data_IF_034996518906
#
_entry.id   IF_034996518906
#
_cell.length_a   1.000
_cell.length_b   1.000
_cell.length_c   1.000
_cell.angle_alpha   90.00
_cell.angle_beta   90.00
_cell.angle_gamma   90.00
#
_symmetry.space_group_name_H-M   'P 1'
#
loop_
_entity.id
_entity.type
_entity.pdbx_description
1 polymer ?
#
# COMPACT_ATOMS: atom_id res chain seq x y z
N UNK A 1 10.48 35.97 -52.09
CA UNK A 1 9.49 34.80 -51.37
C UNK A 1 9.60 33.44 -50.90
N UNK A 2 10.94 33.33 -50.10
CA UNK A 2 11.02 31.63 -49.88
C UNK A 2 10.87 32.03 -48.33
N UNK A 3 11.17 33.28 -47.43
CA UNK A 3 10.71 33.14 -46.22
C UNK A 3 9.62 32.70 -45.94
N UNK A 4 8.21 33.07 -46.24
CA UNK A 4 6.77 32.75 -46.32
C UNK A 4 6.43 31.41 -46.17
N UNK A 5 7.48 30.77 -46.97
CA UNK A 5 7.11 28.90 -46.88
C UNK A 5 7.83 28.13 -46.04
N UNK A 6 8.89 28.58 -45.39
CA UNK A 6 9.49 28.46 -44.25
C UNK A 6 9.04 28.19 -42.76
N UNK A 7 8.55 29.80 -42.54
CA UNK A 7 7.54 29.79 -41.44
C UNK A 7 6.66 29.35 -41.45
N UNK A 8 5.43 29.41 -42.36
CA UNK A 8 4.90 28.02 -42.67
C UNK A 8 4.85 26.93 -42.17
N UNK A 9 5.96 26.37 -42.79
CA UNK A 9 6.37 24.67 -42.40
C UNK A 9 7.05 24.99 -41.21
N UNK A 10 7.74 26.03 -40.31
CA UNK A 10 7.86 25.83 -39.35
C UNK A 10 6.90 25.47 -38.37
N UNK A 11 5.97 26.56 -38.78
CA UNK A 11 4.40 26.84 -37.85
C UNK A 11 3.64 25.11 -37.80
N UNK A 12 3.82 24.60 -39.03
CA UNK A 12 3.56 22.95 -39.18
C UNK A 12 3.99 22.03 -38.63
N UNK A 13 5.19 22.31 -38.61
CA UNK A 13 5.99 21.07 -37.58
C UNK A 13 5.83 21.47 -36.06
N UNK A 14 5.52 22.44 -35.75
CA UNK A 14 5.57 23.12 -34.05
C UNK A 14 3.44 22.53 -33.89
N UNK A 15 2.84 22.74 -34.92
CA UNK A 15 1.76 22.20 -34.84
C UNK A 15 1.65 20.83 -34.78
N UNK A 16 2.51 20.33 -35.51
CA UNK A 16 2.38 18.49 -36.22
C UNK A 16 2.77 17.50 -34.75
N UNK A 17 4.09 18.44 -33.94
CA UNK A 17 4.35 17.81 -32.72
C UNK A 17 3.25 18.12 -31.19
N UNK A 18 2.25 18.95 -32.02
CA UNK A 18 1.41 19.20 -31.03
C UNK A 18 -0.05 17.79 -31.25
N UNK A 19 -0.03 17.13 -32.17
CA UNK A 19 -0.26 15.65 -32.20
C UNK A 19 -0.15 14.83 -30.98
N UNK A 20 -0.59 14.81 -29.56
CA UNK A 20 -0.47 14.71 -28.33
C UNK A 20 0.03 12.68 -28.11
N UNK A 21 1.30 12.86 -28.02
CA UNK A 21 1.79 11.61 -27.52
C UNK A 21 1.25 11.43 -26.11
N UNK A 22 -0.15 11.53 -26.11
CA UNK A 22 -0.75 11.05 -24.80
C UNK A 22 -0.11 10.46 -23.42
N UNK A 23 0.42 10.65 -22.32
CA UNK A 23 1.20 10.33 -21.44
C UNK A 23 0.34 8.93 -20.89
N UNK A 24 0.60 8.33 -19.75
CA UNK A 24 0.56 7.22 -19.29
C UNK A 24 -0.80 7.41 -18.77
N UNK A 25 -0.92 8.43 -17.86
CA UNK A 25 -1.87 8.83 -16.81
C UNK A 25 -3.08 8.86 -17.74
N UNK A 26 -2.59 9.92 -19.14
CA UNK A 26 -3.67 10.83 -19.90
C UNK A 26 -4.59 9.11 -20.87
N UNK A 27 -3.68 8.07 -20.88
CA UNK A 27 -4.56 6.90 -21.50
C UNK A 27 -5.33 6.05 -20.61
N UNK A 28 -4.85 6.14 -19.48
CA UNK A 28 -5.61 5.27 -18.20
C UNK A 28 -6.67 6.22 -18.25
N UNK A 29 -6.44 7.52 -18.29
CA UNK A 29 -7.95 8.78 -18.37
C UNK A 29 -9.14 8.10 -19.01
N UNK A 30 -8.59 7.98 -20.71
CA UNK A 30 -9.36 7.73 -21.25
C UNK A 30 -10.30 6.73 -21.47
N UNK A 31 -9.68 5.24 -20.68
CA UNK A 31 -10.17 4.03 -20.84
C UNK A 31 -11.69 4.24 -19.49
N UNK A 32 -10.81 4.96 -18.31
CA UNK A 32 -11.81 4.98 -17.21
C UNK A 32 -13.14 5.98 -18.22
N UNK A 33 -12.87 6.99 -19.09
CA UNK A 33 -14.06 7.70 -19.35
C UNK A 33 -14.95 6.49 -20.36
N UNK A 34 -14.34 5.46 -21.01
CA UNK A 34 -15.13 4.55 -21.72
C UNK A 34 -15.58 3.83 -21.58
N UNK A 35 -15.50 4.08 -19.70
CA UNK A 35 -15.92 2.75 -18.79
C UNK A 35 -15.58 1.32 -19.04
N UNK A 36 -14.76 1.65 -19.61
CA UNK A 36 -13.77 -0.24 -19.62
C UNK A 36 -12.75 -0.75 -18.81
N UNK A 37 -12.47 -2.26 -18.89
CA UNK A 37 -12.21 -2.88 -17.91
C UNK A 37 -10.44 -2.60 -17.94
N UNK A 38 -9.63 -2.00 -16.76
CA UNK A 38 -8.64 -1.74 -16.79
C UNK A 38 -7.81 -2.87 -16.09
N UNK A 39 -6.37 -3.40 -16.59
CA UNK A 39 -5.76 -4.38 -16.09
C UNK A 39 -5.09 -3.31 -14.51
N UNK A 40 -4.88 -4.74 -14.10
CA UNK A 40 -4.03 -4.39 -12.65
C UNK A 40 -2.68 -4.03 -13.11
N UNK A 41 -1.81 -4.30 -13.70
CA UNK A 41 -0.88 -3.85 -14.02
C UNK A 41 -0.53 -2.41 -14.69
N UNK A 42 -1.62 -2.02 -15.38
CA UNK A 42 -1.55 -0.76 -15.85
C UNK A 42 -1.83 0.32 -14.83
N UNK A 43 -2.46 -0.20 -13.74
CA UNK A 43 -2.63 0.76 -12.26
C UNK A 43 -1.33 0.27 -11.63
N UNK A 44 -0.98 -0.29 -11.34
CA UNK A 44 0.27 -0.93 -10.61
C UNK A 44 1.57 -0.22 -11.19
N UNK A 45 1.65 0.03 -12.26
CA UNK A 45 2.73 0.75 -13.05
C UNK A 45 2.53 2.36 -12.57
N UNK A 46 1.89 2.80 -12.31
CA UNK A 46 1.68 4.09 -11.95
C UNK A 46 2.53 4.62 -10.35
N UNK A 47 3.58 4.89 -10.53
CA UNK A 47 4.67 5.30 -9.50
C UNK A 47 4.24 6.38 -9.01
N UNK A 48 3.61 7.31 -8.79
CA UNK A 48 3.38 8.58 -8.19
C UNK A 48 1.67 8.71 -7.72
N UNK A 49 2.11 8.80 -6.36
CA UNK A 49 1.25 9.36 -5.62
C UNK A 49 -0.39 10.21 -6.17
N UNK A 50 0.29 11.44 -6.62
CA UNK A 50 -0.49 12.52 -7.09
C UNK A 50 -1.14 12.02 -8.60
N UNK A 51 -0.55 11.05 -9.72
CA UNK A 51 -1.00 10.40 -10.39
C UNK A 51 -2.24 9.54 -10.10
N UNK A 52 -1.87 8.58 -9.41
CA UNK A 52 -3.33 7.69 -8.73
C UNK A 52 -4.46 8.67 -8.23
N UNK A 53 -3.89 9.57 -7.73
CA UNK A 53 -4.54 10.44 -7.18
C UNK A 53 -5.65 11.33 -8.74
N UNK A 54 -5.47 11.82 -9.67
CA UNK A 54 -6.01 12.44 -10.39
C UNK A 54 -6.62 10.98 -11.26
N UNK A 55 -6.42 10.11 -11.42
CA UNK A 55 -6.96 8.74 -12.11
C UNK A 55 -8.14 8.52 -10.94
N UNK A 56 -8.36 8.61 -9.99
CA UNK A 56 -9.33 8.08 -8.53
C UNK A 56 -10.40 8.87 -9.19
N UNK A 57 -9.82 10.39 -8.99
CA UNK A 57 -10.68 11.50 -9.25
C UNK A 57 -11.27 11.90 -11.00
N UNK A 58 -10.41 11.03 -11.99
CA UNK A 58 -11.05 11.05 -13.15
C UNK A 58 -12.32 10.08 -13.22
N UNK A 59 -12.55 9.12 -12.25
CA UNK A 59 -13.75 8.21 -12.33
C UNK A 59 -15.12 9.33 -11.81
N UNK A 60 -14.98 10.05 -10.26
CA UNK A 60 -15.69 10.87 -10.20
C UNK A 60 -15.90 11.68 -10.76
N UNK A 61 -15.06 12.50 -11.96
CA UNK A 61 -15.11 13.85 -12.56
C UNK A 61 -16.02 13.83 -14.52
N UNK A 62 -15.94 12.06 -14.40
CA UNK A 62 -16.85 11.51 -15.70
C UNK A 62 -18.37 11.79 -15.35
N UNK A 63 -18.40 11.57 -13.66
CA UNK A 63 -19.71 11.99 -13.18
C UNK A 63 -20.54 12.66 -12.83
N UNK A 64 -19.53 14.21 -13.09
CA UNK A 64 -19.56 15.73 -13.41
C UNK A 64 -19.21 15.91 -11.83
N UNK A 65 -18.59 15.08 -10.98
CA UNK A 65 -18.23 15.99 -9.50
C UNK A 65 -17.28 17.03 -10.15
N UNK A 66 -17.79 17.84 -9.07
CA UNK A 66 -16.91 19.41 -8.69
C UNK A 66 -16.21 18.94 -7.24
N UNK A 67 -14.84 19.53 -7.76
CA UNK A 67 -13.64 19.55 -6.84
C UNK A 67 -13.45 21.06 -5.94
N UNK A 68 -13.46 21.19 -4.76
CA UNK A 68 -12.95 22.33 -3.90
C UNK A 68 -11.73 21.99 -4.04
N UNK A 69 -11.03 21.32 -4.00
CA UNK A 69 -9.53 21.66 -4.65
C UNK A 69 -9.25 21.78 -6.38
N UNK A 70 -8.73 23.06 -5.72
CA UNK A 70 -8.47 24.18 -7.40
C UNK A 70 -7.48 23.10 -8.00
N UNK A 71 -6.78 22.68 -7.59
CA UNK A 71 -5.42 21.92 -8.11
C UNK A 71 -6.55 20.44 -9.53
N UNK A 72 -7.38 19.83 -8.76
CA UNK A 72 -8.38 18.95 -9.48
C UNK A 72 -8.79 19.36 -10.02
N UNK A 73 -9.63 20.51 -9.81
CA UNK A 73 -11.12 21.36 -10.88
C UNK A 73 -10.46 21.94 -11.96
N UNK A 74 -9.21 22.76 -11.77
CA UNK A 74 -8.48 23.25 -13.14
C UNK A 74 -7.46 21.84 -13.88
N UNK A 75 -7.80 20.78 -13.28
CA UNK A 75 -6.88 19.79 -14.36
C UNK A 75 -8.08 19.35 -14.60
N UNK A 76 -8.90 19.39 -14.53
CA UNK A 76 -10.63 18.18 -15.58
C UNK A 76 -10.98 19.63 -16.34
N UNK A 77 -10.99 21.29 -15.83
CA UNK A 77 -11.84 21.94 -16.98
C UNK A 77 -11.02 21.92 -18.03
N UNK A 78 -9.66 21.44 -18.10
CA UNK A 78 -9.10 21.65 -19.50
C UNK A 78 -9.70 20.14 -20.12
N UNK A 79 -10.10 19.32 -20.18
CA UNK A 79 -11.02 18.02 -20.44
C UNK A 79 -12.53 18.35 -21.05
N UNK A 80 -12.79 18.32 -22.43
CA UNK A 80 -14.19 18.64 -23.33
C UNK A 80 -14.90 17.89 -22.85
N UNK A 81 -15.06 16.48 -22.59
CA UNK A 81 -15.42 15.94 -21.86
C UNK A 81 -16.05 16.07 -20.28
N UNK A 82 -15.16 16.54 -19.65
CA UNK A 82 -15.39 17.17 -17.88
C UNK A 82 -17.02 18.15 -18.15
N UNK A 83 -17.98 17.90 -17.59
CA UNK A 83 -19.53 18.60 -17.40
C UNK A 83 -19.54 18.51 -15.78
N UNK A 84 -18.99 19.50 -15.03
CA UNK A 84 -19.48 19.59 -13.72
C UNK A 84 -20.90 19.89 -13.66
N UNK A 85 -21.25 19.30 -12.18
CA UNK A 85 -22.77 19.70 -12.27
C UNK A 85 -22.57 19.68 -10.89
N UNK A 86 -24.16 20.58 -10.21
CA UNK A 86 -24.08 20.83 -9.02
C UNK A 86 -25.36 19.69 -8.70
N UNK A 87 -25.13 20.27 -7.24
CA UNK A 87 -25.88 19.31 -6.40
C UNK A 87 -26.48 17.87 -6.97
N UNK A 88 -25.50 17.09 -7.62
CA UNK A 88 -25.58 15.80 -8.15
C UNK A 88 -25.37 14.67 -6.71
N UNK A 89 -26.29 13.40 -7.05
CA UNK A 89 -25.48 12.31 -5.99
C UNK A 89 -25.01 11.30 -7.39
N UNK A 90 -23.90 10.92 -6.66
CA UNK A 90 -22.89 10.21 -7.86
C UNK A 90 -23.28 8.42 -7.50
N UNK A 91 -23.44 8.00 -8.91
CA UNK A 91 -23.93 6.73 -8.66
C UNK A 91 -22.53 6.16 -9.57
N UNK A 92 -22.03 5.12 -8.94
CA UNK A 92 -20.94 4.63 -9.71
C UNK A 92 -21.33 3.03 -9.60
N UNK A 93 -21.25 2.86 -11.13
CA UNK A 93 -21.06 1.80 -11.89
C UNK A 93 -20.11 0.35 -10.82
N UNK A 94 -20.60 -1.25 -11.15
CA UNK A 94 -19.66 -2.19 -11.29
C UNK A 94 -18.04 -2.31 -11.59
N UNK A 95 -18.27 -0.96 -12.50
CA UNK A 95 -16.99 -1.28 -13.23
C UNK A 95 -15.80 0.07 -12.79
N UNK A 96 -16.46 1.26 -12.30
CA UNK A 96 -16.26 2.22 -11.35
C UNK A 96 -15.53 1.59 -10.25
N UNK A 97 -16.29 0.89 -9.47
CA UNK A 97 -15.63 0.52 -8.21
C UNK A 97 -14.60 -0.56 -8.59
N UNK A 98 -14.74 -1.38 -9.34
CA UNK A 98 -13.36 -2.52 -9.49
C UNK A 98 -12.14 -1.54 -10.11
N UNK A 99 -12.44 -0.48 -10.89
CA UNK A 99 -11.12 0.83 -11.09
C UNK A 99 -10.65 1.40 -9.63
N UNK A 100 -11.61 2.06 -8.57
CA UNK A 100 -11.36 2.61 -7.57
C UNK A 100 -10.63 1.66 -6.64
N UNK A 101 -11.24 0.63 -6.46
CA UNK A 101 -10.25 -0.32 -5.65
C UNK A 101 -8.63 -1.01 -6.49
N UNK A 102 -8.52 -1.09 -7.73
CA UNK A 102 -7.70 -1.24 -8.12
C UNK A 102 -6.70 0.36 -7.92
N UNK A 103 -6.82 1.17 -7.72
CA UNK A 103 -6.60 2.41 -7.73
C UNK A 103 -5.95 2.66 -6.13
N UNK A 104 -7.33 2.28 -5.48
CA UNK A 104 -6.53 2.55 -4.17
C UNK A 104 -5.55 1.52 -3.50
N UNK A 105 -6.10 0.16 -4.20
CA UNK A 105 -4.51 -0.76 -3.81
C UNK A 105 -3.31 -0.54 -4.04
N UNK A 106 -3.28 0.44 -5.18
CA UNK A 106 -2.17 0.84 -5.75
C UNK A 106 -1.61 1.75 -4.67
N UNK A 107 -2.49 3.39 -4.33
CA UNK A 107 -2.03 3.94 -3.57
C UNK A 107 -1.82 3.53 -2.47
N UNK A 108 -2.30 2.37 -1.84
CA UNK A 108 -1.96 2.17 -0.49
C UNK A 108 -0.66 1.29 -0.56
N UNK A 109 -0.09 0.53 -1.91
CA UNK A 109 1.45 0.12 -2.00
C UNK A 109 2.25 1.06 -1.62
N UNK A 110 2.11 2.51 -2.86
CA UNK A 110 3.04 3.46 -2.65
C UNK A 110 3.98 4.18 -1.15
N UNK A 111 2.29 3.95 -0.55
CA UNK A 111 1.70 4.49 0.41
C UNK A 111 3.10 3.61 1.81
N UNK A 112 2.59 2.59 1.63
CA UNK A 112 3.85 1.57 2.58
C UNK A 112 5.26 1.51 2.15
N UNK A 113 5.33 1.05 0.77
CA UNK A 113 6.68 1.48 0.43
C UNK A 113 7.47 3.04 0.55
N UNK A 114 6.97 3.97 1.21
CA UNK A 114 7.24 5.58 1.18
C UNK A 114 7.23 5.43 2.97
N UNK A 115 6.16 4.40 3.96
CA UNK A 115 6.75 5.33 4.60
C UNK A 115 8.03 3.61 5.15
N UNK A 116 7.97 2.66 4.64
CA UNK A 116 9.00 1.36 4.98
C UNK A 116 10.55 2.43 4.83
N UNK A 117 10.79 3.38 3.68
CA UNK A 117 11.77 3.38 3.59
C UNK A 117 12.36 4.97 4.14
N UNK A 118 11.78 4.84 5.15
CA UNK A 118 12.10 5.99 5.60
C UNK A 118 13.06 6.04 6.58
N UNK A 119 14.32 7.06 6.66
CA UNK A 119 15.67 7.11 7.01
C UNK A 119 15.27 7.00 8.92
N UNK A 120 16.43 5.80 9.08
CA UNK A 120 16.59 5.73 10.81
C UNK A 120 17.20 7.22 11.07
N UNK A 121 16.72 7.95 12.13
CA UNK A 121 17.37 9.13 12.45
C UNK A 121 18.80 8.47 13.63
N UNK A 122 18.83 7.85 14.03
CA UNK A 122 19.88 7.17 14.97
C UNK A 122 20.59 5.72 14.69
N UNK A 123 21.91 5.22 14.74
CA UNK A 123 22.53 4.33 14.70
C UNK A 123 21.64 3.16 15.28
N UNK A 124 21.96 1.87 15.19
CA UNK A 124 21.42 0.76 16.01
C UNK A 124 22.63 0.20 16.95
N UNK A 125 22.32 -0.13 17.69
CA UNK A 125 22.54 -0.59 19.46
C UNK A 125 23.55 -2.13 18.72
N UNK A 126 24.01 -2.87 19.19
CA UNK A 126 24.50 -4.30 18.84
C UNK A 126 22.93 -5.28 19.03
N UNK A 127 22.62 -5.29 20.20
CA UNK A 127 21.40 -5.80 21.06
C UNK A 127 20.18 -5.72 19.77
N UNK A 128 19.62 -4.44 19.12
CA UNK A 128 19.33 -3.88 18.01
C UNK A 128 19.92 -4.98 17.06
N UNK A 129 20.78 -5.16 16.39
CA UNK A 129 20.90 -5.60 14.76
C UNK A 129 20.82 -7.06 14.92
N UNK A 130 20.60 -8.00 16.43
CA UNK A 130 20.21 -9.18 16.36
C UNK A 130 18.65 -9.32 16.58
N UNK A 131 17.88 -8.24 16.48
CA UNK A 131 16.75 -8.33 15.74
C UNK A 131 16.23 -8.04 14.70
N UNK A 132 17.04 -7.58 14.13
CA UNK A 132 16.69 -7.51 12.52
C UNK A 132 16.48 -8.98 11.88
N UNK A 133 15.08 -8.90 11.19
CA UNK A 133 14.62 -9.77 10.66
C UNK A 133 12.99 -10.25 10.55
N UNK A 134 12.62 -11.46 10.22
CA UNK A 134 11.32 -12.10 10.29
C UNK A 134 11.32 -12.82 11.59
N UNK A 135 10.46 -12.86 12.25
CA UNK A 135 9.82 -13.70 13.08
C UNK A 135 8.31 -13.83 13.54
N UNK A 136 7.91 -15.09 13.91
CA UNK A 136 6.73 -15.60 14.33
C UNK A 136 6.51 -15.51 16.17
N UNK A 137 5.69 -15.67 16.22
CA UNK A 137 4.75 -15.63 17.50
C UNK A 137 4.73 -17.31 18.08
N UNK A 138 4.92 -18.04 16.72
CA UNK A 138 4.99 -19.63 17.15
C UNK A 138 6.26 -20.33 16.33
N UNK A 139 6.73 -21.68 16.93
CA UNK A 139 7.91 -22.12 17.00
C UNK A 139 7.70 -22.77 15.27
N UNK A 140 6.61 -22.95 15.09
CA UNK A 140 6.55 -23.95 13.88
C UNK A 140 4.91 -23.35 13.50
N UNK A 141 4.62 -23.03 12.20
CA UNK A 141 3.48 -23.19 10.77
C UNK A 141 3.52 -24.12 10.32
N UNK A 142 2.19 -24.97 10.20
CA UNK A 142 2.10 -25.74 8.96
C UNK A 142 2.20 -25.11 7.34
N UNK A 143 1.67 -23.91 7.88
CA UNK A 143 1.74 -23.04 6.26
C UNK A 143 1.63 -21.80 6.58
N UNK A 144 2.18 -20.56 5.73
CA UNK A 144 2.17 -19.34 6.30
C UNK A 144 3.14 -19.01 7.59
N UNK A 145 1.96 -17.87 8.57
CA UNK A 145 2.73 -17.24 9.69
C UNK A 145 1.52 -16.96 10.45
N UNK A 146 1.44 -17.25 11.93
CA UNK A 146 0.59 -16.42 12.82
C UNK A 146 0.57 -15.46 13.20
N UNK A 147 1.84 -14.70 13.49
CA UNK A 147 2.04 -13.69 13.91
C UNK A 147 3.48 -12.82 13.30
N UNK A 148 3.80 -12.53 12.10
CA UNK A 148 4.96 -12.38 11.68
C UNK A 148 5.39 -11.17 12.44
N UNK A 149 6.48 -10.50 13.23
CA UNK A 149 7.18 -9.26 13.66
C UNK A 149 8.50 -9.39 12.13
N UNK A 150 8.60 -8.14 11.45
CA UNK A 150 9.74 -7.55 10.20
C UNK A 150 10.00 -6.56 11.40
N UNK A 151 10.98 -6.59 12.04
CA UNK A 151 12.10 -5.54 12.71
C UNK A 151 13.03 -5.22 11.55
N UNK A 152 12.96 -3.98 11.00
CA UNK A 152 13.94 -3.13 10.51
C UNK A 152 14.82 -2.62 10.54
N UNK A 153 16.37 -2.55 9.96
CA UNK A 153 17.03 -2.08 10.27
C UNK A 153 17.31 -0.53 10.59
N UNK A 154 15.87 0.08 9.74
CA UNK A 154 15.72 1.49 9.56
C UNK A 154 15.18 1.88 11.56
N UNK A 155 14.69 0.89 12.21
CA UNK A 155 13.98 1.05 13.35
C UNK A 155 12.26 1.04 13.21
N UNK A 156 12.10 0.97 11.83
CA UNK A 156 10.70 0.40 11.21
C UNK A 156 10.31 -1.05 11.82
N UNK A 157 9.00 -1.19 12.32
CA UNK A 157 8.41 -2.95 12.32
C UNK A 157 7.35 -2.87 11.63
N UNK A 158 6.83 -3.82 10.98
CA UNK A 158 5.89 -4.37 10.03
C UNK A 158 4.95 -5.98 10.94
N UNK A 159 4.24 -5.40 11.70
CA UNK A 159 3.47 -6.58 12.34
C UNK A 159 2.26 -7.16 11.40
N UNK A 160 2.67 -8.42 10.61
CA UNK A 160 1.84 -8.99 10.10
C UNK A 160 0.45 -9.90 10.93
N UNK A 161 -0.26 -9.85 10.72
CA UNK A 161 -2.08 -10.62 10.88
C UNK A 161 -1.56 -12.24 10.33
N UNK A 162 -2.53 -13.13 11.43
CA UNK A 162 -2.56 -14.13 10.80
C UNK A 162 -2.85 -14.46 9.39
N UNK A 163 -1.91 -15.00 8.47
CA UNK A 163 -2.05 -15.46 7.21
C UNK A 163 -3.39 -16.06 6.46
N UNK A 164 -3.66 -17.35 7.92
CA UNK A 164 -4.59 -18.48 7.40
C UNK A 164 -6.12 -17.27 7.66
N UNK A 165 -5.95 -16.50 8.87
CA UNK A 165 -7.16 -15.90 8.97
C UNK A 165 -7.79 -14.79 7.77
N UNK A 166 -8.71 -15.65 6.50
CA UNK A 166 -8.57 -14.62 5.24
C UNK A 166 -9.62 -14.26 5.52
N UNK A 167 -10.72 -14.10 6.91
CA UNK A 167 -11.92 -13.16 7.12
C UNK A 167 -11.33 -11.28 7.71
N UNK A 168 -10.02 -11.89 8.50
CA UNK A 168 -9.93 -10.67 8.94
C UNK A 168 -9.63 -9.27 8.49
N UNK A 169 -9.85 -8.28 8.73
CA UNK A 169 -9.66 -7.31 8.00
C UNK A 169 -8.41 -6.19 8.33
N UNK A 170 -7.96 -6.44 9.32
CA UNK A 170 -6.39 -5.80 9.71
C UNK A 170 -5.41 -6.96 8.84
N UNK A 171 -4.86 -6.83 8.29
CA UNK A 171 -3.73 -7.40 7.36
C UNK A 171 -2.19 -7.08 8.33
N UNK A 172 -2.47 -6.01 8.48
CA UNK A 172 -0.88 -5.45 9.60
C UNK A 172 -0.72 -4.26 10.39
N UNK A 173 0.03 -4.01 11.28
CA UNK A 173 0.07 -2.70 11.57
C UNK A 173 1.75 -2.50 11.62
N UNK A 174 2.10 -0.71 11.32
CA UNK A 174 3.06 -0.51 11.47
C UNK A 174 3.65 0.19 12.30
N UNK A 175 4.90 0.58 12.60
CA UNK A 175 5.59 1.54 13.73
C UNK A 175 6.80 1.62 13.45
N UNK A 176 7.27 2.31 15.02
CA UNK A 176 8.69 1.91 15.20
C UNK A 176 8.71 1.28 16.28
N UNK A 177 10.31 0.70 16.47
CA UNK A 177 10.65 -0.48 18.25
C UNK A 177 11.97 0.15 17.99
N UNK A 178 12.39 -0.21 19.07
CA UNK A 178 13.66 0.24 19.94
C UNK A 178 13.90 -1.02 20.88
N UNK A 179 15.11 -1.28 21.63
CA UNK A 179 15.59 -1.76 22.81
C UNK A 179 16.05 -0.82 23.27
N UNK A 180 15.63 -0.25 24.91
CA UNK A 180 16.41 -0.07 25.65
C UNK A 180 16.13 -0.43 27.13
N UNK A 181 17.20 -0.79 28.01
CA UNK A 181 17.52 -1.60 29.41
C UNK A 181 16.34 -2.80 29.23
N UNK A 182 16.91 -3.92 28.44
CA UNK A 182 16.50 -4.95 28.19
C UNK A 182 15.08 -4.97 27.49
N UNK A 183 14.18 -4.39 27.33
CA UNK A 183 13.24 -3.87 26.88
C UNK A 183 12.25 -3.45 25.22
N UNK A 184 12.32 -4.52 24.63
CA UNK A 184 11.15 -4.07 23.29
C UNK A 184 10.38 -3.25 23.51
N UNK A 185 10.47 -1.77 22.57
CA UNK A 185 9.03 -0.96 22.55
C UNK A 185 9.01 -1.01 21.30
N UNK A 186 7.16 -1.35 20.75
CA UNK A 186 7.23 -1.24 19.59
C UNK A 186 6.56 0.05 19.95
N UNK A 187 5.91 1.12 18.99
CA UNK A 187 4.96 1.92 18.97
C UNK A 187 4.24 2.04 17.32
N UNK A 188 2.81 1.49 17.65
CA UNK A 188 2.69 1.57 16.32
C UNK A 188 1.65 2.73 15.99
N UNK A 189 1.54 2.73 14.75
CA UNK A 189 0.88 4.50 14.19
C UNK A 189 0.18 4.40 13.14
N UNK A 190 0.26 3.00 11.89
CA UNK A 190 -0.30 3.09 10.94
C UNK A 190 -0.82 1.75 11.18
N UNK A 191 -2.10 1.22 10.05
CA UNK A 191 -2.40 0.13 9.79
C UNK A 191 -2.82 -0.24 8.51
N UNK A 192 -2.51 -1.57 7.69
CA UNK A 192 -2.91 -1.57 6.75
C UNK A 192 -4.45 -2.58 6.86
N UNK A 193 -5.41 -2.26 6.27
CA UNK A 193 -7.21 -2.88 6.50
C UNK A 193 -7.69 -3.42 5.15
N UNK A 194 -8.29 -4.24 5.17
CA UNK A 194 -9.66 -4.48 3.91
C UNK A 194 -10.51 -3.30 4.16
N UNK A 195 -10.62 -2.84 3.26
CA UNK A 195 -12.21 -1.87 3.34
C UNK A 195 -12.99 -2.20 2.43
N UNK A 196 -14.53 -2.05 2.61
CA UNK A 196 -15.84 -2.58 1.93
C UNK A 196 -15.29 -4.03 1.35
N UNK A 197 -15.85 -4.51 0.99
CA UNK A 197 -15.84 -6.15 0.11
C UNK A 197 -16.99 -7.12 1.13
N UNK A 198 -16.67 -8.45 0.45
CA UNK A 198 -17.58 -9.38 1.07
C UNK A 198 -17.16 -10.78 1.85
N UNK A 199 -17.89 -11.55 2.74
CA UNK A 199 -17.39 -12.69 3.37
C UNK A 199 -18.33 -13.60 2.63
N UNK A 200 -17.30 -14.76 2.05
CA UNK A 200 -18.21 -15.25 1.20
C UNK A 200 -17.69 -17.30 2.22
N UNK A 201 -17.86 -18.03 2.06
CA UNK A 201 -17.41 -19.08 2.55
C UNK A 201 -16.42 -20.26 2.00
N UNK A 202 -15.22 -20.16 2.84
CA UNK A 202 -13.63 -20.51 2.53
C UNK A 202 -13.84 -21.58 1.78
N UNK A 203 -13.03 -21.38 0.22
CA UNK A 203 -12.72 -22.75 -0.47
C UNK A 203 -11.81 -23.66 0.11
N UNK A 204 -11.67 -23.26 0.94
CA UNK A 204 -10.22 -24.41 1.61
C UNK A 204 -8.58 -24.16 2.16
N UNK A 205 -8.09 -23.18 1.59
CA UNK A 205 -6.69 -22.05 1.68
C UNK A 205 -6.83 -21.30 3.13
N UNK A 206 -7.87 -21.15 3.17
CA UNK A 206 -8.09 -20.30 4.72
C UNK A 206 -8.22 -21.11 6.13
N UNK A 207 -7.88 -20.93 7.06
CA UNK A 207 -7.89 -21.69 8.44
C UNK A 207 -9.29 -21.02 8.95
N UNK A 208 -9.91 -19.90 8.53
CA UNK A 208 -11.34 -19.18 8.87
C UNK A 208 -12.23 -19.59 8.32
N UNK A 209 -13.54 -19.41 8.72
CA UNK A 209 -15.04 -19.97 8.30
C UNK A 209 -15.24 -19.18 6.77
N UNK A 210 -14.54 -17.70 6.57
CA UNK A 210 -15.13 -17.34 5.44
C UNK A 210 -13.68 -16.64 5.10
N UNK A 211 -13.88 -16.30 3.77
CA UNK A 211 -12.73 -15.61 3.62
C UNK A 211 -13.06 -13.61 2.46
N UNK A 212 -12.72 -12.86 2.74
CA UNK A 212 -12.79 -11.59 2.57
C UNK A 212 -12.48 -11.53 0.68
N UNK A 213 -13.59 -11.05 -0.02
CA UNK A 213 -13.27 -11.11 -1.64
C UNK A 213 -13.41 -9.55 -1.86
N UNK A 214 -13.54 -9.23 -2.67
CA UNK A 214 -13.19 -7.71 -3.30
C UNK A 214 -13.61 -6.39 -2.72
N UNK A 215 -12.83 -6.66 -1.42
CA UNK A 215 -12.37 -5.75 -0.67
C UNK A 215 -11.18 -5.00 -1.84
N UNK A 216 -10.68 -3.49 -0.64
CA UNK A 216 -9.59 -2.88 -1.21
C UNK A 216 -8.59 -2.50 0.37
N UNK A 217 -7.56 -2.77 -0.11
CA UNK A 217 -6.33 -2.12 0.75
C UNK A 217 -6.01 -0.58 1.27
N UNK A 218 -6.01 -0.48 2.48
CA UNK A 218 -6.26 1.26 2.89
C UNK A 218 -4.89 1.01 3.79
N UNK A 219 -4.08 1.91 3.86
CA UNK A 219 -3.04 2.23 4.57
C UNK A 219 -3.50 3.18 5.14
N UNK A 220 -3.27 3.36 6.99
CA UNK A 220 -4.52 4.82 7.18
C UNK A 220 -3.34 4.73 8.65
N UNK A 221 -4.22 6.25 9.20
CA UNK A 221 -3.62 6.01 10.81
C UNK A 221 -4.31 5.05 11.63
N UNK A 222 -3.31 4.51 12.73
CA UNK A 222 -3.67 3.94 13.73
C UNK A 222 -4.01 5.08 14.58
N UNK A 223 -4.97 4.95 15.34
CA UNK A 223 -5.51 6.13 16.37
C UNK A 223 -6.61 5.20 17.41
N UNK A 224 -6.24 5.39 18.35
CA UNK A 224 -4.83 6.01 18.69
C UNK A 224 -3.83 4.91 18.36
N UNK A 225 -2.48 5.66 18.71
CA UNK A 225 -1.35 4.78 19.12
C UNK A 225 -1.16 3.96 19.33
N UNK A 226 -0.58 2.40 18.99
CA UNK A 226 -0.47 1.61 20.51
C UNK A 226 1.01 0.97 20.90
N UNK A 227 1.02 1.09 22.05
CA UNK A 227 2.69 0.69 22.79
C UNK A 227 2.28 -0.38 23.36
N UNK A 228 3.20 -1.22 22.65
CA UNK A 228 3.64 -2.45 23.43
C UNK A 228 5.48 -2.11 23.53
N UNK A 229 5.23 -3.77 25.13
CA UNK A 229 6.27 -3.59 25.28
C UNK A 229 6.90 -4.84 26.10
N UNK A 230 7.85 -5.21 25.73
CA UNK A 230 8.14 -6.65 26.40
C UNK A 230 9.83 -6.80 26.74
N UNK A 231 9.61 -7.34 28.08
CA UNK A 231 10.92 -7.11 28.74
C UNK A 231 11.31 -8.46 28.23
N UNK A 232 12.54 -8.12 27.91
CA UNK A 232 13.60 -8.93 27.18
C UNK A 232 14.34 -10.26 28.30
N UNK A 233 14.44 -11.71 28.57
CA UNK A 233 15.06 -12.49 29.42
C UNK A 233 16.31 -13.02 28.48
N UNK A 234 15.91 -13.68 27.61
CA UNK A 234 16.73 -14.40 26.41
C UNK A 234 16.92 -14.18 25.19
N UNK A 235 18.10 -13.54 24.56
CA UNK A 235 18.07 -13.90 23.29
C UNK A 235 19.36 -14.97 22.53
N UNK A 236 18.52 -16.29 22.11
CA UNK A 236 20.15 -16.93 21.65
C UNK A 236 19.96 -16.76 19.85
N UNK A 237 21.15 -16.15 19.61
CA UNK A 237 21.36 -16.14 18.32
C UNK A 237 22.40 -17.42 18.62
N UNK A 238 21.59 -17.97 16.87
CA UNK A 238 22.40 -18.90 16.19
C UNK A 238 22.44 -17.99 14.65
N UNK A 239 23.52 -17.47 14.22
CA UNK A 239 23.39 -16.54 13.13
C UNK A 239 23.61 -17.38 11.75
N UNK A 240 23.83 -18.53 11.95
CA UNK A 240 24.02 -19.65 10.77
C UNK A 240 23.58 -21.02 10.89
N UNK A 241 22.64 -21.51 11.34
CA UNK A 241 21.87 -23.04 11.89
C UNK A 241 20.29 -22.96 11.91
N UNK A 242 20.28 -23.01 10.21
CA UNK A 242 19.13 -23.82 10.20
C UNK A 242 19.09 -25.38 10.04
N UNK A 243 19.15 -25.52 11.22
CA UNK A 243 18.60 -26.83 11.77
C UNK A 243 17.24 -27.01 12.35
N UNK A 244 16.65 -28.39 12.35
CA UNK A 244 15.26 -28.04 12.94
C UNK A 244 15.27 -28.14 15.12
N UNK A 245 16.80 -28.08 15.01
CA UNK A 245 16.97 -27.96 16.86
C UNK A 245 17.51 -26.84 17.31
N UNK A 246 18.15 -25.41 16.65
CA UNK A 246 18.80 -24.56 16.93
C UNK A 246 18.11 -23.41 16.55
N UNK A 247 16.53 -23.02 16.01
CA UNK A 247 15.88 -22.20 15.96
C UNK A 247 16.73 -20.59 17.06
N UNK A 248 17.15 -20.07 16.17
CA UNK A 248 16.74 -18.05 16.83
C UNK A 248 15.68 -18.00 17.45
N UNK A 249 15.61 -17.15 18.94
CA UNK A 249 14.69 -16.98 19.84
C UNK A 249 15.00 -15.95 20.55
N UNK A 250 14.12 -14.92 20.80
CA UNK A 250 14.27 -13.77 21.85
C UNK A 250 12.86 -14.01 22.82
N UNK A 251 12.93 -15.11 23.59
CA UNK A 251 12.35 -14.82 25.00
C UNK A 251 11.68 -13.92 25.54
N UNK A 252 11.09 -13.46 25.73
CA UNK A 252 9.91 -11.99 26.31
C UNK A 252 9.50 -12.50 27.77
N UNK A 253 8.59 -11.56 28.52
CA UNK A 253 7.78 -11.98 29.59
C UNK A 253 6.80 -12.18 29.15
N UNK A 254 5.98 -11.71 28.08
CA UNK A 254 4.57 -12.17 27.50
C UNK A 254 4.54 -12.79 26.30
N UNK A 255 5.53 -12.49 25.23
CA UNK A 255 5.15 -13.66 23.97
C UNK A 255 6.89 -14.09 23.52
N UNK A 256 6.74 -14.86 22.69
CA UNK A 256 8.37 -15.79 22.51
C UNK A 256 8.20 -15.25 20.90
N UNK A 257 9.69 -14.60 20.49
CA UNK A 257 9.77 -14.99 19.30
C UNK A 257 10.68 -15.90 18.56
N UNK A 258 10.33 -16.51 17.53
CA UNK A 258 10.96 -17.45 16.97
C UNK A 258 11.30 -16.93 15.59
N UNK A 259 12.71 -17.09 15.15
CA UNK A 259 12.87 -16.62 13.76
C UNK A 259 12.81 -17.34 12.51
N UNK A 260 12.06 -17.11 11.68
CA UNK A 260 11.72 -17.54 10.42
C UNK A 260 12.83 -17.63 9.48
N UNK A 261 13.29 -18.80 9.07
CA UNK A 261 14.02 -18.67 7.60
C UNK A 261 13.99 -17.93 6.60
N UNK A 262 15.05 -17.55 5.96
CA UNK A 262 14.91 -17.19 4.47
C UNK A 262 14.60 -17.82 3.29
#
# INVERSE_FOLDING_TARGET
MENKKLHLIISIIFTINCCFLKNKVEKIIDVIIDNKKISKEDIQSIEKIDELRLLRNAVFARHGRTFNDKKLQNFFEKYSWYKPKKDIKIILSNTDEIILNLIRNSESSILIKQFLNKPKKNNLKNMEITLIGDWDTQPVSSSGYVNKHTFLENGLVQIYEDEMDCQKRLLSSFGTWRIENDTLFINLSKKLVINGGKLIPSAGSCGSEYELVDGYNAFEDLNPVQNIEYKIKEITSSPFAESSENKSLIKTDKIDFYRLPK
#
